data_IF_507788889678
#
_entry.id   IF_507788889678
#
_cell.length_a   1.000
_cell.length_b   1.000
_cell.length_c   1.000
_cell.angle_alpha   90.00
_cell.angle_beta   90.00
_cell.angle_gamma   90.00
#
_symmetry.space_group_name_H-M   'P 1'
#
loop_
_entity.id
_entity.type
_entity.pdbx_description
1 polymer ?
#
# COMPACT_ATOMS: atom_id res chain seq x y z
N UNK A 1 30.71 2.57 -29.82
CA UNK A 1 29.72 2.21 -28.35
C UNK A 1 28.29 2.73 -29.28
N UNK A 2 27.67 2.58 -30.04
CA UNK A 2 26.65 2.49 -30.97
C UNK A 2 26.19 1.37 -30.84
N UNK A 3 26.17 0.43 -31.02
CA UNK A 3 24.99 -0.61 -30.51
C UNK A 3 24.43 -0.76 -29.13
N UNK A 4 24.96 -0.24 -28.38
CA UNK A 4 24.06 -0.42 -26.78
C UNK A 4 23.16 0.86 -27.38
N UNK A 5 23.31 1.94 -27.87
CA UNK A 5 22.67 3.01 -28.11
C UNK A 5 21.18 2.51 -29.20
N UNK A 6 21.43 1.48 -29.99
CA UNK A 6 20.26 1.31 -31.01
C UNK A 6 19.79 0.17 -30.27
N UNK A 7 20.15 -0.66 -29.28
CA UNK A 7 19.35 -1.58 -28.70
C UNK A 7 18.44 -1.13 -27.35
N UNK A 8 18.67 -0.20 -26.96
CA UNK A 8 18.36 1.20 -26.22
C UNK A 8 16.97 1.69 -26.97
N UNK A 9 16.93 2.53 -27.85
CA UNK A 9 16.17 3.09 -28.21
C UNK A 9 15.25 2.60 -29.16
N UNK A 10 15.34 0.97 -29.33
CA UNK A 10 14.42 0.06 -30.14
C UNK A 10 13.65 -0.58 -29.09
N UNK A 11 14.36 -1.19 -27.55
CA UNK A 11 14.03 -1.60 -26.42
C UNK A 11 12.77 -0.43 -25.71
N UNK A 12 12.89 0.96 -25.73
CA UNK A 12 12.00 1.96 -25.80
C UNK A 12 11.44 2.47 -26.81
N UNK A 13 11.22 1.68 -27.30
CA UNK A 13 10.24 1.54 -28.99
C UNK A 13 9.05 2.13 -28.03
N UNK A 14 7.85 3.09 -28.81
CA UNK A 14 6.37 3.60 -28.22
C UNK A 14 5.82 2.57 -28.17
N UNK A 15 5.60 1.37 -28.09
CA UNK A 15 4.86 0.49 -27.39
C UNK A 15 5.00 0.02 -25.66
N UNK A 16 6.55 -0.05 -25.24
CA UNK A 16 6.71 -0.34 -23.92
C UNK A 16 6.62 1.00 -23.42
N UNK A 17 6.78 2.04 -23.85
CA UNK A 17 6.50 3.35 -23.25
C UNK A 17 5.40 3.65 -23.03
N UNK A 18 4.39 3.71 -24.44
CA UNK A 18 3.02 3.38 -23.76
C UNK A 18 2.34 2.62 -23.12
N UNK A 19 2.44 1.37 -23.31
CA UNK A 19 2.56 0.25 -22.02
C UNK A 19 2.42 0.95 -20.66
N UNK A 20 3.77 1.13 -20.60
CA UNK A 20 4.19 1.57 -18.98
C UNK A 20 3.34 3.24 -19.02
N UNK A 21 3.68 4.15 -19.64
CA UNK A 21 2.65 5.71 -19.51
C UNK A 21 1.19 5.17 -19.42
N UNK A 22 0.68 4.04 -19.93
CA UNK A 22 -1.30 4.08 -19.91
C UNK A 22 -0.99 3.65 -18.03
N UNK A 23 -0.24 2.18 -18.00
CA UNK A 23 -0.56 1.67 -16.78
C UNK A 23 0.08 2.13 -15.56
N UNK A 24 1.13 3.56 -15.58
CA UNK A 24 1.26 4.54 -14.65
C UNK A 24 0.78 5.76 -14.51
N UNK A 25 -0.15 6.09 -16.04
CA UNK A 25 -1.28 6.95 -15.76
C UNK A 25 -2.53 6.37 -14.75
N UNK A 26 -3.01 5.31 -15.14
CA UNK A 26 -4.12 4.56 -14.41
C UNK A 26 -3.40 4.57 -12.89
N UNK A 27 -2.44 4.43 -11.87
CA UNK A 27 -1.75 3.92 -10.91
C UNK A 27 -1.76 5.75 -10.74
N UNK A 28 -1.53 6.46 -11.09
CA UNK A 28 -1.06 7.99 -10.92
C UNK A 28 -2.47 8.57 -10.46
N UNK A 29 -3.55 8.04 -11.15
CA UNK A 29 -5.10 8.59 -11.43
C UNK A 29 -5.50 8.26 -10.16
N UNK A 30 -5.49 6.69 -10.04
CA UNK A 30 -5.86 6.11 -8.63
C UNK A 30 -5.34 7.07 -7.51
N UNK A 31 -3.84 7.32 -7.52
CA UNK A 31 -3.35 7.84 -6.01
C UNK A 31 -4.08 9.13 -6.34
N UNK A 32 -4.45 9.59 -7.22
CA UNK A 32 -4.62 11.35 -7.26
C UNK A 32 -5.89 11.58 -6.77
N UNK A 33 -6.99 10.55 -7.12
CA UNK A 33 -8.28 10.12 -6.75
C UNK A 33 -8.34 9.49 -5.39
N UNK A 34 -7.92 8.71 -4.90
CA UNK A 34 -7.68 8.09 -3.22
C UNK A 34 -6.99 9.36 -2.67
N UNK A 35 -6.19 10.45 -2.88
CA UNK A 35 -5.80 11.58 -2.00
C UNK A 35 -7.01 12.76 -2.11
N UNK A 36 -7.59 13.16 -3.29
CA UNK A 36 -8.94 13.53 -2.96
C UNK A 36 -9.95 13.59 -1.97
N UNK A 37 -10.13 11.96 -2.22
CA UNK A 37 -10.85 11.20 -1.24
C UNK A 37 -10.71 11.49 0.22
N UNK A 38 -9.49 11.16 0.55
CA UNK A 38 -8.61 11.46 1.37
C UNK A 38 -9.01 12.80 1.90
N UNK A 39 -8.53 13.84 1.60
CA UNK A 39 -8.94 15.17 1.89
C UNK A 39 -9.96 15.73 2.32
N UNK A 40 -11.59 14.79 1.09
CA UNK A 40 -12.59 15.07 1.80
C UNK A 40 -13.16 14.51 3.07
N UNK A 41 -12.01 13.23 3.00
CA UNK A 41 -12.77 12.62 4.45
C UNK A 41 -12.48 13.27 5.62
N UNK A 42 -10.51 13.86 5.73
CA UNK A 42 -10.48 14.61 6.50
C UNK A 42 -11.01 15.91 6.93
N UNK A 43 -11.93 17.07 5.74
CA UNK A 43 -12.12 17.85 6.04
C UNK A 43 -13.75 18.00 6.36
N UNK A 44 -14.64 16.51 6.34
CA UNK A 44 -15.50 16.47 6.73
C UNK A 44 -15.76 15.80 8.33
N UNK A 45 -14.65 15.07 8.65
CA UNK A 45 -14.25 14.73 10.30
C UNK A 45 -13.64 15.50 10.88
N UNK A 46 -12.81 16.51 10.52
CA UNK A 46 -12.71 17.67 10.63
C UNK A 46 -13.89 18.99 11.37
N UNK A 47 -14.75 18.77 10.71
CA UNK A 47 -16.06 19.74 10.64
C UNK A 47 -17.02 18.73 12.09
N UNK A 48 -16.66 17.73 11.92
CA UNK A 48 -17.91 16.40 12.68
C UNK A 48 -17.35 16.40 13.85
N UNK A 49 -16.07 16.62 14.29
CA UNK A 49 -15.60 16.18 15.36
C UNK A 49 -14.91 17.29 16.52
N UNK A 50 -15.13 18.15 15.72
CA UNK A 50 -13.99 19.72 16.23
C UNK A 50 -12.47 19.68 16.48
N UNK A 51 -11.93 20.82 16.54
CA UNK A 51 -10.09 21.07 16.59
C UNK A 51 -10.00 20.08 17.32
N UNK A 52 -9.99 20.06 18.71
CA UNK A 52 -9.36 19.40 19.63
C UNK A 52 -9.21 17.77 19.23
N UNK A 53 -10.49 16.72 18.93
CA UNK A 53 -10.82 15.67 19.03
C UNK A 53 -9.61 15.11 17.62
N UNK A 54 -10.22 16.08 16.82
CA UNK A 54 -9.45 16.09 15.31
C UNK A 54 -7.80 15.58 15.48
N UNK A 55 -6.76 16.47 16.04
CA UNK A 55 -5.55 16.74 16.43
C UNK A 55 -5.22 15.12 17.09
N UNK A 56 -5.98 14.47 17.70
CA UNK A 56 -5.90 13.19 18.27
C UNK A 56 -5.99 11.79 17.67
N UNK A 57 -6.95 12.38 16.64
CA UNK A 57 -7.04 10.89 15.49
C UNK A 57 -6.23 11.26 14.68
N UNK A 58 -5.88 11.97 14.03
CA UNK A 58 -4.65 12.51 13.26
C UNK A 58 -3.16 11.91 14.01
N UNK A 59 -3.17 11.95 14.99
CA UNK A 59 -1.91 11.51 16.23
C UNK A 59 -1.89 9.83 15.66
N UNK A 60 -3.33 8.99 16.45
CA UNK A 60 -3.15 8.37 16.06
C UNK A 60 -2.91 6.98 14.76
N UNK A 61 -4.44 8.00 13.65
CA UNK A 61 -4.16 7.22 12.25
C UNK A 61 -1.96 7.70 11.93
N UNK A 62 -1.76 8.27 12.07
CA UNK A 62 0.03 8.80 11.96
C UNK A 62 0.71 7.42 12.46
N UNK A 63 0.47 7.55 13.82
CA UNK A 63 1.45 6.45 14.39
C UNK A 63 1.19 4.97 13.93
N UNK A 64 -0.02 4.59 13.81
CA UNK A 64 -0.79 3.50 13.04
C UNK A 64 -0.16 2.94 11.60
N UNK A 65 -0.30 3.88 11.03
CA UNK A 65 0.31 4.39 9.72
C UNK A 65 2.26 4.23 9.49
N UNK A 66 2.51 4.64 10.64
CA UNK A 66 3.78 4.53 10.42
C UNK A 66 4.34 3.12 11.10
N UNK A 67 3.61 2.74 11.78
CA UNK A 67 3.56 0.96 12.30
C UNK A 67 3.19 0.02 11.44
N UNK A 68 2.42 0.56 10.43
CA UNK A 68 1.85 -0.55 9.25
C UNK A 68 3.00 -0.76 8.42
N UNK A 69 3.49 0.48 7.98
CA UNK A 69 4.62 0.89 6.77
C UNK A 69 5.95 -0.05 7.40
N UNK A 70 6.56 0.32 8.84
CA UNK A 70 7.25 -0.97 9.37
C UNK A 70 7.11 -2.20 9.12
N UNK A 71 6.02 -2.44 9.12
CA UNK A 71 5.54 -4.16 9.34
C UNK A 71 4.73 -4.32 7.90
N UNK A 72 4.74 -3.61 6.93
CA UNK A 72 4.48 -4.24 5.29
C UNK A 72 5.64 -4.01 4.72
N UNK A 73 6.38 -5.27 5.18
CA UNK A 73 7.21 -6.02 4.40
C UNK A 73 6.68 -5.99 2.94
N UNK A 74 7.43 -6.03 1.83
CA UNK A 74 6.94 -5.48 0.72
C UNK A 74 6.49 -6.93 -0.29
N UNK A 75 5.24 -7.52 0.45
CA UNK A 75 4.89 -8.78 0.39
C UNK A 75 3.83 -8.59 -1.07
N UNK A 76 3.42 -7.17 -1.40
CA UNK A 76 2.52 -6.97 -2.59
C UNK A 76 3.91 -6.87 -3.49
N UNK A 77 4.99 -6.60 -3.25
CA UNK A 77 5.57 -6.45 -4.98
C UNK A 77 6.34 -8.17 -4.90
N UNK A 78 6.66 -9.11 -4.11
CA UNK A 78 6.24 -10.32 -4.15
C UNK A 78 5.51 -10.74 -4.98
N UNK A 79 4.22 -10.55 -4.56
CA UNK A 79 2.91 -11.12 -5.17
C UNK A 79 2.93 -10.85 -6.81
N UNK A 80 3.04 -9.41 -6.88
CA UNK A 80 3.38 -9.21 -7.96
C UNK A 80 4.30 -9.32 -9.31
N UNK A 81 5.32 -9.83 -8.58
CA UNK A 81 6.36 -10.71 -9.38
C UNK A 81 6.65 -11.90 -9.76
N UNK A 82 5.41 -13.04 -8.54
CA UNK A 82 5.99 -14.37 -8.58
C UNK A 82 4.19 -15.00 -9.38
N UNK A 83 3.12 -13.77 -9.32
CA UNK A 83 1.84 -14.03 -9.95
C UNK A 83 2.45 -13.79 -11.61
N UNK A 84 3.17 -12.40 -12.06
CA UNK A 84 3.70 -12.87 -13.55
C UNK A 84 4.51 -13.47 -13.46
N UNK A 85 5.27 -14.30 -13.04
CA UNK A 85 6.18 -15.12 -13.20
C UNK A 85 5.29 -16.36 -13.50
N UNK A 86 4.88 -17.15 -12.89
CA UNK A 86 3.57 -18.13 -12.87
C UNK A 86 2.60 -18.31 -13.67
N UNK A 87 1.99 -16.79 -13.95
CA UNK A 87 0.92 -16.86 -15.28
C UNK A 87 2.07 -16.77 -16.72
N UNK A 88 2.86 -16.27 -16.86
CA UNK A 88 3.75 -16.64 -18.14
C UNK A 88 3.90 -17.70 -18.20
N UNK A 89 4.04 -18.88 -17.59
CA UNK A 89 4.59 -20.19 -17.34
C UNK A 89 2.54 -21.47 -17.59
N UNK A 90 1.82 -20.79 -17.53
CA UNK A 90 0.74 -21.64 -17.54
C UNK A 90 -0.21 -22.38 -16.80
N UNK A 91 0.57 -22.11 -15.13
CA UNK A 91 0.84 -23.09 -14.12
C UNK A 91 -0.35 -22.16 -12.75
N UNK A 92 -1.51 -21.82 -13.68
CA UNK A 92 -2.30 -21.40 -12.59
C UNK A 92 -2.34 -22.00 -11.71
N UNK A 93 -2.22 -22.96 -10.95
CA UNK A 93 -2.72 -23.94 -9.72
C UNK A 93 -1.16 -23.45 -8.63
N UNK A 94 -0.58 -23.23 -9.34
CA UNK A 94 0.64 -22.58 -8.26
C UNK A 94 0.60 -21.14 -7.78
N UNK A 95 0.16 -20.44 -8.89
CA UNK A 95 0.07 -18.99 -9.22
C UNK A 95 -1.17 -18.50 -7.72
N UNK A 96 -2.13 -19.48 -7.57
CA UNK A 96 -3.34 -19.63 -6.95
C UNK A 96 -3.07 -19.92 -5.37
N UNK A 97 -1.85 -20.78 -5.43
CA UNK A 97 -1.32 -20.97 -3.77
C UNK A 97 -0.52 -20.33 -3.30
N UNK A 98 0.36 -19.32 -4.29
CA UNK A 98 1.12 -18.16 -3.55
C UNK A 98 0.06 -17.23 -3.38
N UNK A 99 -0.95 -16.99 -4.29
CA UNK A 99 -1.60 -15.90 -3.42
C UNK A 99 -2.48 -15.99 -2.18
N UNK A 100 -2.78 -17.53 -2.25
CA UNK A 100 -3.55 -17.53 -0.95
C UNK A 100 -2.40 -17.68 0.30
N UNK A 101 -1.13 -17.75 0.02
CA UNK A 101 -0.03 -17.77 1.31
C UNK A 101 -0.01 -16.08 1.34
N UNK A 102 -0.08 -15.62 0.16
CA UNK A 102 -0.15 -13.95 0.65
C UNK A 102 -0.91 -12.78 0.99
N UNK A 103 -2.40 -13.99 0.93
CA UNK A 103 -3.38 -13.18 1.63
C UNK A 103 -2.99 -13.91 3.19
N UNK A 104 -3.14 -14.68 3.51
CA UNK A 104 -2.77 -14.98 5.13
C UNK A 104 -1.73 -14.05 5.81
N UNK A 105 -0.66 -13.86 5.18
CA UNK A 105 0.39 -12.95 5.30
C UNK A 105 -0.23 -11.18 5.48
N UNK A 106 -0.77 -11.11 4.81
CA UNK A 106 -1.59 -10.04 4.70
C UNK A 106 -2.86 -9.65 5.96
N UNK A 107 -3.28 -10.83 6.31
CA UNK A 107 -4.43 -10.82 7.65
C UNK A 107 -3.57 -10.88 8.53
N UNK A 108 -2.47 -11.74 8.50
CA UNK A 108 -1.87 -11.74 10.15
C UNK A 108 -0.76 -10.73 10.19
N UNK A 109 -0.34 -9.64 9.03
CA UNK A 109 0.34 -8.71 9.64
C UNK A 109 -0.58 -7.83 10.21
N UNK A 110 -2.11 -7.61 9.31
CA UNK A 110 -3.17 -6.59 9.68
C UNK A 110 -3.48 -7.29 11.07
N UNK A 111 -3.65 -8.58 11.69
CA UNK A 111 -3.84 -8.81 12.89
C UNK A 111 -3.06 -8.66 14.06
N UNK A 112 -1.51 -8.47 13.85
CA UNK A 112 -0.19 -7.91 14.77
C UNK A 112 -0.39 -6.75 14.81
N UNK A 113 -0.64 -5.85 13.62
CA UNK A 113 -0.88 -4.50 14.03
C UNK A 113 -2.39 -3.55 14.85
N UNK A 114 -3.23 -4.56 14.65
CA UNK A 114 -4.19 -4.96 15.17
C UNK A 114 -3.93 -4.81 16.66
N UNK A 115 -3.58 -5.70 16.44
CA UNK A 115 -3.12 -6.24 18.28
C UNK A 115 -2.07 -5.40 19.22
N UNK A 116 -1.10 -4.86 18.24
CA UNK A 116 -0.02 -3.71 18.73
C UNK A 116 -0.91 -2.45 19.48
N UNK A 117 -1.70 -2.33 18.50
CA UNK A 117 -2.87 -1.22 18.80
C UNK A 117 -3.50 -1.39 19.74
N UNK A 118 -4.44 -2.42 19.99
CA UNK A 118 -5.16 -2.92 21.08
C UNK A 118 -4.45 -2.79 22.31
N UNK A 119 -2.84 -2.97 22.50
CA UNK A 119 -2.29 -3.50 23.50
C UNK A 119 -2.20 -1.56 23.94
N UNK A 120 -1.63 -0.54 22.86
CA UNK A 120 -1.18 0.39 23.34
C UNK A 120 -2.38 1.01 24.02
N UNK A 121 -3.23 0.77 23.11
CA UNK A 121 -4.08 1.68 23.62
C UNK A 121 -5.15 0.99 25.10
N UNK A 122 -4.78 -0.19 25.45
CA UNK A 122 -5.35 -0.87 27.06
C UNK A 122 -4.06 -0.19 28.40
N UNK A 123 -2.52 0.31 27.54
CA UNK A 123 -1.42 0.75 28.78
C UNK A 123 -1.72 2.20 28.68
N UNK A 124 -2.24 3.11 27.90
CA UNK A 124 -2.76 4.32 28.13
C UNK A 124 -3.58 4.92 28.73
N UNK A 125 -4.50 4.55 29.27
CA UNK A 125 -5.56 4.81 30.52
C UNK A 125 -4.62 5.42 31.78
N UNK A 126 -3.72 4.48 32.16
CA UNK A 126 -2.67 4.73 33.56
C UNK A 126 -2.01 6.12 33.53
N UNK A 127 -2.04 7.05 32.39
CA UNK A 127 -1.40 7.72 31.83
C UNK A 127 -2.01 9.21 32.04
N UNK A 128 -3.12 9.16 32.19
CA UNK A 128 -4.27 10.34 31.86
C UNK A 128 -5.19 10.66 33.26
N UNK A 129 -4.66 9.87 34.12
CA UNK A 129 -5.93 10.45 35.30
C UNK A 129 -4.63 10.90 36.85
N UNK A 130 -3.62 11.38 36.28
CA UNK A 130 -2.92 12.55 37.40
C UNK A 130 -3.07 13.71 36.40
#
# INVERSE_FOLDING_TARGET
>A
MSWLRDKLTSALGDDFVRGVAKGASWLLSANILLAIIGLLRGGITARYLGIDTYGELGLVIAFVTVVNGLLDFRVWEAVIKFISEYLGKGQTRQASAIFGLCLALDVATGLLAFGFVAATAHILPGYFSD
#
